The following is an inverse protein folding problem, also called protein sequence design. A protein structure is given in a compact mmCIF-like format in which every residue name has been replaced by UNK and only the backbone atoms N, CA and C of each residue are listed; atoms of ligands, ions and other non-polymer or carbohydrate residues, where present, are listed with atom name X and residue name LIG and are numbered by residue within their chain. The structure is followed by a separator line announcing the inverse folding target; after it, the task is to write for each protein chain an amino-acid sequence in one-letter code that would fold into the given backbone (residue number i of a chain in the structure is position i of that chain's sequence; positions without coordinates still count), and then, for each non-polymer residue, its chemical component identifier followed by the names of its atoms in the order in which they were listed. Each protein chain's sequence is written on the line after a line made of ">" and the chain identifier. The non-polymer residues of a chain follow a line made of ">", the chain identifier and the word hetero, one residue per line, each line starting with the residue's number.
data_IF_940872417771
#
_entry.id   IF_940872417771
#
_cell.length_a   1.000
_cell.length_b   1.000
_cell.length_c   1.000
_cell.angle_alpha   90.00
_cell.angle_beta   90.00
_cell.angle_gamma   90.00
#
_symmetry.space_group_name_H-M   'P 1'
#
loop_
_entity.id
_entity.type
_entity.pdbx_description
1 polymer ?
#
# COMPACT_ATOMS: atom_id res chain seq x y z
N UNK A 1 -2.15 38.73 36.22
CA UNK A 1 -0.96 38.24 35.67
C UNK A 1 -1.46 36.75 35.04
N UNK A 2 -2.31 36.20 35.25
CA UNK A 2 -3.26 34.70 34.89
C UNK A 2 -3.34 34.91 33.40
N UNK A 3 -3.57 35.87 32.89
CA UNK A 3 -4.78 35.61 32.03
C UNK A 3 -3.12 36.01 30.11
N UNK A 4 -2.07 36.30 30.47
CA UNK A 4 -1.17 36.26 29.53
C UNK A 4 -0.54 34.83 29.19
N UNK A 5 -0.30 34.05 30.24
CA UNK A 5 -0.02 32.84 30.03
C UNK A 5 -0.97 32.06 29.14
N UNK A 6 -2.16 32.00 29.05
CA UNK A 6 -3.51 31.44 28.51
C UNK A 6 -3.28 32.04 26.58
N UNK A 7 -2.85 33.14 26.59
CA UNK A 7 -2.61 33.41 25.16
C UNK A 7 -1.71 32.67 24.25
N UNK A 8 -0.66 32.41 25.51
CA UNK A 8 0.50 32.36 25.13
C UNK A 8 0.99 30.70 24.79
N UNK A 9 0.01 30.08 25.40
CA UNK A 9 -0.10 28.49 25.35
C UNK A 9 -1.19 28.31 24.13
N UNK A 10 -2.11 29.14 23.79
CA UNK A 10 -2.78 28.71 22.55
C UNK A 10 -2.32 29.18 21.06
N UNK A 11 -1.32 30.21 20.96
CA UNK A 11 -0.20 30.55 20.20
C UNK A 11 1.04 29.42 19.65
N UNK A 12 0.92 28.92 20.92
CA UNK A 12 2.40 27.39 20.59
C UNK A 12 1.19 25.97 20.62
N UNK A 13 0.10 26.74 20.93
CA UNK A 13 -0.53 24.91 20.50
C UNK A 13 -0.55 24.92 18.86
N UNK A 14 -1.22 26.16 17.88
CA UNK A 14 -1.08 26.17 16.64
C UNK A 14 -0.08 25.95 15.88
N UNK A 15 1.35 25.95 16.52
CA UNK A 15 2.21 25.66 15.63
C UNK A 15 2.64 24.38 15.69
N UNK A 16 2.39 23.28 16.70
CA UNK A 16 2.51 22.06 17.00
C UNK A 16 1.30 20.92 15.93
N UNK A 17 0.85 21.73 15.13
CA UNK A 17 -0.19 20.96 14.09
C UNK A 17 -0.34 20.71 12.61
N UNK A 18 0.73 21.42 12.55
CA UNK A 18 1.26 21.54 11.10
C UNK A 18 2.31 20.46 10.84
N UNK A 19 2.51 19.08 11.15
CA UNK A 19 2.63 18.28 10.18
C UNK A 19 1.63 17.73 9.07
N UNK A 20 2.06 18.48 8.52
CA UNK A 20 1.46 18.60 7.14
C UNK A 20 1.72 17.53 6.23
N UNK A 21 1.25 16.52 6.00
CA UNK A 21 1.15 15.66 4.96
C UNK A 21 1.40 16.54 3.27
N UNK A 22 2.51 16.53 3.07
CA UNK A 22 3.21 16.67 1.74
C UNK A 22 2.62 15.88 0.40
N UNK A 23 2.27 15.77 -0.45
CA UNK A 23 1.39 15.09 -2.01
C UNK A 23 2.76 15.73 -2.96
N UNK A 24 3.72 14.90 -3.72
CA UNK A 24 4.02 15.25 -4.87
C UNK A 24 4.09 14.08 -5.70
N UNK A 25 3.35 14.23 -7.17
CA UNK A 25 3.61 13.56 -8.12
C UNK A 25 4.67 13.80 -9.19
N UNK A 26 5.14 12.39 -9.38
CA UNK A 26 6.99 12.05 -9.25
C UNK A 26 6.30 10.45 -10.60
N UNK A 27 7.63 10.67 -11.50
CA UNK A 27 7.66 9.19 -12.46
C UNK A 27 8.11 7.85 -11.36
N UNK A 28 7.26 7.08 -12.17
CA UNK A 28 7.73 5.92 -11.06
C UNK A 28 9.37 5.31 -11.38
N UNK A 29 9.63 5.26 -10.28
CA UNK A 29 10.68 4.73 -10.31
C UNK A 29 11.26 3.57 -10.71
N UNK A 30 12.33 3.10 -11.64
CA UNK A 30 12.50 1.73 -12.53
C UNK A 30 13.03 0.65 -11.27
N UNK A 31 13.04 0.91 -10.31
CA UNK A 31 13.16 0.20 -8.99
C UNK A 31 11.56 -0.59 -8.95
N UNK A 32 10.30 0.21 -9.20
CA UNK A 32 9.05 0.43 -8.69
C UNK A 32 8.50 -0.47 -9.85
N UNK A 33 9.04 0.37 -10.94
CA UNK A 33 8.56 -0.49 -12.03
C UNK A 33 8.50 -2.34 -12.50
N UNK A 34 10.32 -2.15 -11.98
CA UNK A 34 10.29 -4.06 -12.67
C UNK A 34 9.75 -4.99 -11.12
N UNK A 35 9.31 -4.13 -9.56
CA UNK A 35 8.54 -5.42 -8.74
C UNK A 35 7.27 -5.04 -9.31
N UNK A 36 6.81 -3.78 -9.87
CA UNK A 36 5.29 -4.13 -10.55
C UNK A 36 5.14 -5.19 -11.62
N UNK A 37 6.32 -5.19 -12.64
CA UNK A 37 6.38 -6.23 -13.58
C UNK A 37 6.11 -7.59 -12.62
N UNK A 38 6.72 -8.02 -12.36
CA UNK A 38 6.86 -9.18 -10.92
C UNK A 38 5.78 -9.59 -10.35
N UNK A 39 5.02 -8.36 -9.86
CA UNK A 39 3.37 -8.26 -9.54
C UNK A 39 2.65 -8.96 -10.64
N UNK A 40 2.30 -7.98 -12.06
CA UNK A 40 2.21 -8.57 -12.97
C UNK A 40 1.95 -9.60 -13.75
N UNK A 41 3.02 -10.35 -13.55
CA UNK A 41 3.39 -11.91 -13.46
C UNK A 41 2.62 -12.92 -13.17
N UNK A 42 2.32 -12.38 -11.84
CA UNK A 42 1.14 -13.78 -10.82
C UNK A 42 -0.27 -13.20 -12.00
N UNK A 43 -1.21 -14.56 -11.61
CA UNK A 43 -2.32 -15.05 -12.17
C UNK A 43 -3.48 -13.77 -11.90
N UNK A 44 -3.30 -13.05 -10.16
CA UNK A 44 -4.08 -12.25 -9.68
C UNK A 44 -4.19 -10.76 -10.12
N UNK A 45 -2.81 -10.64 -10.46
CA UNK A 45 -2.34 -9.23 -10.44
C UNK A 45 -1.98 -9.12 -12.50
N UNK A 46 -3.02 -10.05 -13.35
CA UNK A 46 -2.00 -10.01 -15.08
C UNK A 46 -2.79 -8.60 -15.60
N UNK A 47 -4.17 -8.52 -14.95
CA UNK A 47 -4.65 -7.19 -15.45
C UNK A 47 -4.16 -5.92 -15.05
N UNK A 48 -2.94 -6.03 -13.92
CA UNK A 48 -2.78 -4.84 -13.24
C UNK A 48 -1.63 -3.51 -14.38
N UNK A 49 -2.11 -2.61 -14.17
CA UNK A 49 -2.19 -1.37 -14.61
C UNK A 49 -0.45 -0.72 -14.32
N UNK A 50 0.38 -0.46 -14.82
CA UNK A 50 2.03 0.14 -14.22
C UNK A 50 1.68 1.63 -14.48
N UNK A 51 1.73 2.12 -14.24
CA UNK A 51 1.43 3.94 -14.28
C UNK A 51 2.98 4.47 -14.51
N UNK A 52 2.68 5.44 -15.46
CA UNK A 52 3.92 6.43 -15.74
C UNK A 52 4.50 6.98 -14.67
N UNK A 53 3.13 7.42 -13.49
CA UNK A 53 3.41 8.25 -12.43
C UNK A 53 2.60 8.33 -11.10
N UNK A 54 3.22 8.47 -10.10
CA UNK A 54 2.54 8.14 -8.85
C UNK A 54 2.78 9.25 -8.16
N UNK A 55 1.45 9.00 -6.77
CA UNK A 55 2.31 9.76 -5.88
C UNK A 55 2.81 9.73 -4.88
N UNK A 56 3.78 10.16 -4.40
CA UNK A 56 4.45 10.63 -3.09
C UNK A 56 3.92 11.07 -2.20
N UNK A 57 3.70 10.54 -0.69
CA UNK A 57 3.22 11.02 0.19
C UNK A 57 4.70 10.87 1.55
N UNK A 58 4.64 12.06 2.15
CA UNK A 58 5.48 13.09 2.94
C UNK A 58 4.83 13.52 4.44
N UNK A 59 5.66 12.95 5.09
CA UNK A 59 5.22 13.76 6.26
C UNK A 59 6.59 13.76 6.80
N UNK A 60 6.56 15.78 7.18
CA UNK A 60 7.86 16.56 7.43
C UNK A 60 9.76 16.04 7.13
N UNK A 61 9.21 16.08 5.55
CA UNK A 61 9.90 15.39 4.92
C UNK A 61 10.54 14.06 4.64
N UNK A 62 9.55 13.30 5.68
CA UNK A 62 10.01 11.84 5.37
C UNK A 62 8.48 11.01 4.16
N UNK A 63 9.79 10.24 3.39
CA UNK A 63 8.74 9.39 2.44
C UNK A 63 7.81 8.48 3.40
N UNK A 64 6.53 8.44 3.47
CA UNK A 64 5.85 8.19 4.45
C UNK A 64 5.09 6.19 3.74
N UNK A 65 5.03 6.35 2.19
CA UNK A 65 4.56 5.78 1.26
C UNK A 65 4.33 6.64 -0.24
N UNK A 66 4.23 5.38 -1.49
CA UNK A 66 4.02 6.12 -2.81
C UNK A 66 2.51 5.24 -3.21
N UNK A 67 1.78 6.27 -3.84
CA UNK A 67 0.56 5.64 -3.40
C UNK A 67 0.09 5.53 -5.13
N UNK A 68 -0.81 4.90 -6.13
CA UNK A 68 -1.24 5.02 -7.29
C UNK A 68 -2.92 4.02 -7.05
N UNK A 69 -3.73 4.49 -8.28
CA UNK A 69 -4.48 3.87 -7.96
C UNK A 69 -4.83 3.03 -9.71
N UNK A 70 -5.65 2.15 -10.01
CA UNK A 70 -5.95 1.59 -11.23
C UNK A 70 -7.80 1.16 -10.91
N UNK A 71 -8.35 0.65 -11.95
CA UNK A 71 -9.33 0.08 -12.06
C UNK A 71 -10.06 -0.62 -10.54
N UNK A 72 -9.00 -1.82 -10.57
CA UNK A 72 -9.74 -2.65 -9.42
C UNK A 72 -8.47 -2.20 -7.67
N UNK A 73 -7.36 -1.76 -7.81
CA UNK A 73 -6.44 -1.84 -6.77
C UNK A 73 -6.46 0.06 -6.46
N UNK A 74 -6.59 0.26 -5.14
CA UNK A 74 -5.95 1.37 -4.41
C UNK A 74 -4.41 0.67 -4.11
N UNK A 75 -3.29 1.04 -4.89
CA UNK A 75 -1.54 0.37 -4.39
C UNK A 75 -1.43 1.53 -3.57
N UNK A 76 -0.67 1.27 -2.07
CA UNK A 76 0.52 2.13 -2.17
C UNK A 76 1.61 0.80 -1.81
N UNK A 77 2.99 1.47 -1.81
CA UNK A 77 4.23 0.94 -2.04
C UNK A 77 4.95 1.62 -0.78
N UNK A 78 5.12 1.03 0.51
CA UNK A 78 6.21 1.68 1.74
C UNK A 78 7.10 1.76 1.51
N UNK A 79 7.93 2.35 2.48
CA UNK A 79 9.51 2.73 2.19
C UNK A 79 10.45 1.58 1.96
N UNK A 80 9.85 0.78 2.56
CA UNK A 80 10.21 -0.65 2.75
C UNK A 80 9.96 -1.94 1.84
N UNK A 81 9.22 -1.37 0.75
CA UNK A 81 8.89 -2.00 -0.34
C UNK A 81 8.02 -2.91 -0.44
N UNK A 82 7.20 -2.99 0.96
CA UNK A 82 5.45 -3.24 0.71
C UNK A 82 4.43 -2.93 0.57
N UNK A 83 4.11 -3.44 -0.99
CA UNK A 83 2.72 -3.22 -1.45
C UNK A 83 1.97 -3.55 -0.54
N UNK A 84 0.75 -2.68 -0.34
CA UNK A 84 -0.52 -2.71 0.07
C UNK A 84 -1.65 -2.72 -1.30
N UNK A 85 -2.30 -3.29 -1.59
CA UNK A 85 -3.27 -3.54 -2.40
C UNK A 85 -4.75 -3.56 -1.71
N UNK A 86 -5.35 -2.43 -1.99
CA UNK A 86 -6.32 -2.34 -1.29
C UNK A 86 -7.73 -2.69 -2.70
N UNK A 87 -8.56 -3.62 -2.56
CA UNK A 87 -9.73 -4.28 -3.75
C UNK A 87 -10.80 -2.34 -3.78
N UNK A 88 -10.76 -2.08 -4.49
CA UNK A 88 -11.77 -0.80 -4.72
C UNK A 88 -13.09 -1.16 -4.89
N UNK A 89 -13.67 -2.70 -5.81
CA UNK A 89 -15.08 -3.01 -5.75
C UNK A 89 -15.02 -3.93 -5.00
N UNK A 90 -16.05 -4.16 -3.59
CA UNK A 90 -15.71 -5.11 -2.89
C UNK A 90 -17.47 -5.98 -3.02
N UNK A 91 -17.23 -7.37 -2.81
CA UNK A 91 -18.33 -8.38 -2.70
C UNK A 91 -19.24 -7.84 -1.93
N UNK A 92 -20.80 -8.23 -1.93
CA UNK A 92 -21.64 -7.41 -1.23
C UNK A 92 -21.32 -7.63 0.33
N UNK A 93 -20.96 -8.97 0.63
CA UNK A 93 -20.79 -9.45 2.21
C UNK A 93 -19.11 -9.17 2.59
N UNK A 94 -18.37 -8.25 2.25
CA UNK A 94 -16.96 -8.11 2.36
C UNK A 94 -16.93 -6.32 2.69
N UNK A 95 -16.30 -6.30 3.42
CA UNK A 95 -16.07 -5.31 4.37
C UNK A 95 -14.83 -4.44 3.90
N UNK A 96 -14.09 -5.29 3.30
CA UNK A 96 -12.44 -5.09 3.31
C UNK A 96 -11.90 -6.10 2.57
N UNK A 97 -11.30 -5.87 1.61
CA UNK A 97 -9.92 -6.84 0.85
C UNK A 97 -8.45 -6.01 0.90
N UNK A 98 -7.59 -6.71 1.24
CA UNK A 98 -6.41 -5.88 1.67
C UNK A 98 -5.37 -7.05 1.47
N UNK A 99 -4.18 -6.90 0.58
CA UNK A 99 -3.38 -7.73 -0.06
C UNK A 99 -1.79 -7.06 0.49
N UNK A 100 -0.93 -7.99 1.30
CA UNK A 100 0.21 -7.36 1.64
C UNK A 100 1.28 -8.59 1.22
N UNK A 101 2.15 -7.64 -0.35
CA UNK A 101 3.41 -8.33 -0.64
C UNK A 101 5.06 -7.90 -0.45
N UNK A 102 5.92 -8.54 -0.30
CA UNK A 102 7.05 -8.24 -0.31
C UNK A 102 7.56 -8.97 -1.31
N UNK A 103 8.98 -8.66 -2.00
CA UNK A 103 9.57 -9.61 -3.13
C UNK A 103 11.27 -9.54 -2.59
N UNK A 104 11.59 -9.76 -1.23
CA UNK A 104 12.84 -10.23 -0.71
C UNK A 104 13.23 -11.54 -1.42
N UNK A 105 14.52 -11.56 -1.98
CA UNK A 105 15.46 -12.42 -2.64
C UNK A 105 15.04 -13.50 -3.54
N UNK A 106 14.20 -12.84 -4.12
CA UNK A 106 13.51 -13.74 -5.75
C UNK A 106 12.59 -14.62 -5.50
N UNK A 107 12.18 -14.17 -4.23
CA UNK A 107 10.58 -14.80 -4.02
C UNK A 107 9.56 -13.92 -3.23
N UNK A 108 7.70 -14.04 -3.25
CA UNK A 108 6.89 -13.23 -3.01
C UNK A 108 6.79 -13.89 -1.71
N UNK A 109 6.66 -12.81 -1.16
CA UNK A 109 5.74 -13.13 0.47
C UNK A 109 4.71 -12.67 0.81
N UNK A 110 3.63 -13.00 1.08
CA UNK A 110 2.80 -11.70 1.52
C UNK A 110 1.36 -12.48 2.49
N UNK A 111 0.26 -11.98 2.28
CA UNK A 111 -0.75 -12.41 2.81
C UNK A 111 -1.83 -11.37 2.05
N UNK A 112 -3.04 -11.61 2.25
CA UNK A 112 -4.38 -11.12 2.05
C UNK A 112 -4.99 -11.10 3.60
N UNK A 113 -6.27 -9.82 3.53
CA UNK A 113 -7.00 -10.08 4.85
C UNK A 113 -7.88 -9.32 4.43
N UNK A 114 -9.14 -10.30 4.47
CA UNK A 114 -10.75 -9.64 3.76
C UNK A 114 -11.46 -10.20 5.51
N UNK A 115 -11.95 -8.80 5.57
CA UNK A 115 -13.24 -8.52 6.70
C UNK A 115 -14.26 -8.47 5.84
N UNK A 116 -15.41 -9.52 6.53
CA UNK A 116 -16.83 -9.94 5.87
C UNK A 116 -17.82 -8.87 6.84
N UNK A 117 -18.79 -8.35 6.99
CA UNK A 117 -19.89 -7.60 7.38
C UNK A 117 -20.47 -8.54 8.72
N UNK A 118 -20.42 -9.81 8.60
CA UNK A 118 -20.43 -10.77 10.01
C UNK A 118 -19.22 -10.07 11.12
N UNK A 119 -18.23 -10.15 10.69
CA UNK A 119 -17.00 -9.68 11.82
C UNK A 119 -16.52 -10.50 11.35
N UNK A 120 -16.15 -11.23 10.89
CA UNK A 120 -15.17 -12.47 10.26
C UNK A 120 -14.03 -11.97 9.45
N UNK A 121 -12.91 -12.50 10.14
CA UNK A 121 -11.84 -12.07 9.31
C UNK A 121 -11.10 -13.53 8.77
N UNK A 122 -10.51 -12.81 7.74
CA UNK A 122 -9.86 -14.68 6.87
C UNK A 122 -8.22 -14.18 6.16
N UNK A 123 -7.65 -14.66 6.65
CA UNK A 123 -6.33 -14.57 6.02
C UNK A 123 -5.71 -15.64 4.97
N UNK A 124 -5.00 -15.81 3.70
CA UNK A 124 -4.56 -16.74 2.84
C UNK A 124 -2.89 -15.94 2.64
N UNK A 125 -1.95 -16.83 2.87
CA UNK A 125 -0.77 -16.42 3.25
C UNK A 125 -0.11 -17.07 1.09
N UNK A 126 0.57 -16.33 0.84
CA UNK A 126 0.86 -16.44 -0.35
C UNK A 126 2.86 -15.99 -0.26
N UNK A 127 3.36 -17.51 -0.63
CA UNK A 127 4.87 -17.47 -1.07
C UNK A 127 5.09 -18.29 -2.43
N UNK A 128 6.09 -17.75 -3.06
CA UNK A 128 6.19 -18.09 -4.41
C UNK A 128 7.72 -17.50 -4.79
N UNK A 129 8.54 -18.56 -5.37
CA UNK A 129 9.73 -18.24 -5.89
C UNK A 129 9.44 -17.31 -7.25
N UNK A 130 10.35 -16.34 -7.05
CA UNK A 130 9.69 -15.80 -9.10
C UNK A 130 10.81 -16.02 -10.14
N UNK A 131 11.62 -17.27 -10.24
CA UNK A 131 12.68 -17.44 -11.05
C UNK A 131 11.65 -18.32 -12.18
N UNK A 132 11.50 -17.06 -13.32
CA UNK A 132 10.59 -17.86 -14.34
C UNK A 132 9.23 -18.32 -14.42
N UNK A 133 8.30 -17.09 -13.90
CA UNK A 133 6.81 -17.02 -13.25
C UNK A 133 6.48 -17.19 -14.98
N UNK A 134 6.21 -18.21 -15.35
CA UNK A 134 4.87 -18.64 -16.27
C UNK A 134 4.24 -20.01 -14.97
N UNK A 135 2.44 -19.84 -14.70
CA UNK A 135 1.89 -20.62 -14.44
C UNK A 135 1.92 -20.97 -12.88
N UNK A 136 2.40 -20.31 -12.54
CA UNK A 136 1.93 -20.31 -10.57
C UNK A 136 -0.20 -20.01 -10.12
N UNK A 137 -0.73 -21.14 -10.08
CA UNK A 137 -2.10 -21.06 -9.36
C UNK A 137 -1.12 -21.30 -7.84
N UNK A 138 -1.74 -19.85 -7.19
CA UNK A 138 -0.96 -19.96 -5.71
C UNK A 138 -2.51 -20.54 -5.07
N UNK A 139 -1.63 -21.56 -4.13
CA UNK A 139 -2.36 -22.70 -3.18
C UNK A 139 -2.31 -22.11 -2.28
N UNK A 140 -3.00 -22.19 -1.68
CA UNK A 140 -2.94 -21.52 -0.38
C UNK A 140 -2.11 -22.73 0.48
N UNK A 141 -1.17 -22.04 1.50
CA UNK A 141 -0.31 -22.70 2.37
C UNK A 141 -1.12 -23.50 3.32
N UNK A 142 -1.55 -24.57 3.85
CA UNK A 142 -2.16 -25.13 4.76
C UNK A 142 -0.93 -25.17 6.05
#
# INVERSE_FOLDING_TARGET
>A
MKKLLLCLLLAVSFNINAQQFVKKEVTLSLKHHELLIILKKMNTFRSFLIPEKVTEIYLSDILQHIQFEDERYFTQIMPDNEFRLTLKNLPDDVVSDVKYLRFPNKVVYGYDLVTYKDGKITTNNYRAPYVGLYDYTFKPVK
#
